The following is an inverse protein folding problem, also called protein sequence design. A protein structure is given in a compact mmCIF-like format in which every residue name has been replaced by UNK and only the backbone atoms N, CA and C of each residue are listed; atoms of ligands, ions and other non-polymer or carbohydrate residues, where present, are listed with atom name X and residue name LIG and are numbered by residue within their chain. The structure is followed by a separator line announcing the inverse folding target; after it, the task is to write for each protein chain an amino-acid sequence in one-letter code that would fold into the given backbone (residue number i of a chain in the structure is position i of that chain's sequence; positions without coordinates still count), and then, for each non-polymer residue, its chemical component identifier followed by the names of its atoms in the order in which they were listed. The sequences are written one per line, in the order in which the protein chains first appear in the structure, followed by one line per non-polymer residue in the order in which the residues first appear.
data_IF_016896301533
#
_entry.id   IF_016896301533
#
_cell.length_a   1.000
_cell.length_b   1.000
_cell.length_c   1.000
_cell.angle_alpha   90.00
_cell.angle_beta   90.00
_cell.angle_gamma   90.00
#
_symmetry.space_group_name_H-M   'P 1'
#
loop_
_entity.id
_entity.type
_entity.pdbx_description
1 polymer ?
#
# COMPACT_ATOMS: atom_id res chain seq x y z
N UNK A 1 30.35 -0.50 -10.95
CA UNK A 1 29.13 0.36 -10.79
C UNK A 1 28.32 0.05 -9.36
N UNK A 2 28.95 1.07 -8.54
CA UNK A 2 28.44 0.65 -7.16
C UNK A 2 27.38 0.88 -6.74
N UNK A 3 26.85 0.23 -6.06
CA UNK A 3 25.37 0.96 -5.71
C UNK A 3 25.85 1.78 -4.36
N UNK A 4 26.29 2.48 -3.85
CA UNK A 4 26.59 2.70 -2.11
C UNK A 4 25.75 3.60 -1.84
N UNK A 5 24.53 2.90 -1.29
CA UNK A 5 23.16 3.94 -0.53
C UNK A 5 23.97 3.67 0.67
N UNK A 6 24.56 4.09 1.59
CA UNK A 6 24.28 4.38 3.02
C UNK A 6 23.13 4.75 3.41
N UNK A 7 22.75 3.94 4.27
CA UNK A 7 21.38 3.75 5.09
C UNK A 7 20.98 3.26 5.83
N UNK A 8 21.73 3.52 7.47
CA UNK A 8 21.32 3.41 9.17
C UNK A 8 19.82 3.67 9.17
N UNK A 9 18.83 2.76 7.89
CA UNK A 9 17.72 2.19 7.82
C UNK A 9 17.53 1.09 8.65
N UNK A 10 16.62 1.03 9.82
CA UNK A 10 16.50 -0.50 10.07
C UNK A 10 16.08 -1.12 9.28
N UNK A 11 16.83 -2.23 9.28
CA UNK A 11 16.91 -3.58 8.16
C UNK A 11 15.44 -3.84 8.88
N UNK A 12 14.37 -3.95 7.79
CA UNK A 12 13.05 -4.56 8.46
C UNK A 12 13.11 -6.12 7.95
N UNK A 13 13.17 -6.68 8.98
CA UNK A 13 12.53 -7.93 9.13
C UNK A 13 11.27 -8.45 8.69
N UNK A 14 11.10 -9.18 7.43
CA UNK A 14 10.07 -9.17 6.77
C UNK A 14 9.82 -10.93 7.27
N UNK A 15 8.97 -11.49 8.35
CA UNK A 15 8.43 -12.94 8.09
C UNK A 15 7.81 -13.66 7.07
N UNK A 16 8.16 -14.39 7.24
CA UNK A 16 7.73 -15.46 5.74
C UNK A 16 6.10 -14.89 5.59
N UNK A 17 5.37 -14.64 6.38
CA UNK A 17 3.67 -14.40 6.14
C UNK A 17 3.92 -13.04 5.71
N UNK A 18 4.42 -11.86 5.96
CA UNK A 18 5.11 -10.65 5.31
C UNK A 18 5.19 -10.68 4.01
N UNK A 19 5.96 -10.92 4.03
CA UNK A 19 6.37 -11.67 2.20
C UNK A 19 5.15 -12.29 2.02
N UNK A 20 4.58 -13.32 2.28
CA UNK A 20 3.44 -13.70 1.02
C UNK A 20 2.31 -12.71 1.06
N UNK A 21 1.63 -11.92 2.03
CA UNK A 21 0.99 -10.60 2.06
C UNK A 21 1.41 -9.52 0.52
N UNK A 22 2.89 -8.95 0.93
CA UNK A 22 3.42 -8.39 -0.36
C UNK A 22 3.13 -9.01 -1.63
N UNK A 23 3.76 -9.88 -1.33
CA UNK A 23 3.48 -11.16 -3.33
C UNK A 23 1.70 -10.62 -3.50
N UNK A 24 0.56 -11.19 -2.23
CA UNK A 24 -0.20 -10.88 -3.34
C UNK A 24 -0.78 -9.59 -3.62
N UNK A 25 -0.29 -8.52 -2.55
CA UNK A 25 -0.70 -6.83 -2.92
C UNK A 25 -0.19 -6.78 -4.36
N UNK A 26 1.65 -7.41 -4.66
CA UNK A 26 1.91 -6.82 -6.01
C UNK A 26 1.05 -7.67 -6.89
N UNK A 27 0.57 -8.95 -6.95
CA UNK A 27 -0.47 -9.77 -8.10
C UNK A 27 -1.56 -8.41 -8.14
N UNK A 28 -2.29 -8.12 -7.24
CA UNK A 28 -3.63 -7.00 -7.56
C UNK A 28 -2.48 -6.09 -8.35
N UNK A 29 -1.77 -4.94 -7.93
CA UNK A 29 -0.93 -4.12 -8.43
C UNK A 29 -0.81 -4.48 -9.98
N UNK A 30 -0.43 -5.30 -10.53
CA UNK A 30 -0.28 -6.15 -11.89
C UNK A 30 -1.23 -6.00 -12.15
N UNK A 31 -2.70 -6.84 -12.00
CA UNK A 31 -3.62 -7.04 -12.55
C UNK A 31 -4.35 -5.90 -12.82
N UNK A 32 -4.49 -4.98 -11.70
CA UNK A 32 -4.93 -3.06 -11.91
C UNK A 32 -4.07 -2.54 -13.03
N UNK A 33 -2.51 -3.16 -13.24
CA UNK A 33 -1.58 -2.19 -14.13
C UNK A 33 -2.00 -2.92 -15.99
N UNK A 34 -3.21 -3.86 -15.54
CA UNK A 34 -3.25 -4.49 -17.07
C UNK A 34 -4.75 -4.06 -17.60
N UNK A 35 -5.26 -3.46 -16.95
CA UNK A 35 -6.63 -3.11 -16.61
C UNK A 35 -7.04 -1.52 -17.20
N UNK A 36 -7.96 -1.51 -18.15
CA UNK A 36 -8.61 -0.21 -18.11
C UNK A 36 -9.83 0.40 -18.11
N UNK A 37 -10.61 -0.50 -17.31
CA UNK A 37 -11.99 -0.04 -16.90
C UNK A 37 -11.25 0.66 -15.10
N UNK A 38 -11.57 1.90 -14.98
CA UNK A 38 -11.46 2.41 -13.72
C UNK A 38 -12.30 1.49 -12.70
N UNK A 39 -13.11 1.01 -12.93
CA UNK A 39 -14.06 0.22 -11.71
C UNK A 39 -12.90 -1.18 -11.28
N UNK A 40 -12.29 -1.63 -12.02
CA UNK A 40 -11.75 -2.46 -11.91
C UNK A 40 -10.12 -2.23 -11.47
N UNK A 41 -10.00 -1.19 -11.64
CA UNK A 41 -8.52 -0.64 -10.92
C UNK A 41 -8.57 -0.51 -9.90
N UNK A 42 -9.79 0.21 -9.50
CA UNK A 42 -10.30 0.75 -8.17
C UNK A 42 -10.15 -0.54 -7.17
N UNK A 43 -11.60 -1.52 -7.44
CA UNK A 43 -10.68 -2.60 -6.34
C UNK A 43 -9.86 -3.18 -6.79
N UNK A 44 -8.83 -3.58 -7.78
CA UNK A 44 -7.90 -4.11 -7.18
C UNK A 44 -6.51 -3.09 -6.25
N UNK A 45 -6.93 -1.89 -6.53
CA UNK A 45 -6.28 -1.06 -5.62
C UNK A 45 -6.76 -0.83 -4.26
N UNK A 46 -7.48 -1.47 -4.19
CA UNK A 46 -8.29 -1.57 -2.66
C UNK A 46 -8.15 -2.61 -2.07
N UNK A 47 -7.83 -4.20 -3.26
CA UNK A 47 -7.79 -5.30 -2.56
C UNK A 47 -6.29 -5.10 -2.46
N UNK A 48 -4.82 -4.67 -3.10
CA UNK A 48 -3.54 -4.27 -2.64
C UNK A 48 -3.49 -3.45 -1.49
N UNK A 49 -4.26 -2.49 -1.02
CA UNK A 49 -4.44 -1.71 0.04
C UNK A 49 -4.63 -2.61 1.51
N UNK A 50 -5.54 -3.53 1.22
CA UNK A 50 -6.39 -4.44 2.26
C UNK A 50 -5.10 -5.91 2.65
N UNK A 51 -4.25 -5.58 1.40
CA UNK A 51 -3.00 -7.08 2.11
C UNK A 51 -2.26 -5.80 2.59
N UNK A 52 -1.95 -4.41 2.51
CA UNK A 52 -0.54 -4.06 2.81
C UNK A 52 -0.87 -3.63 4.21
N UNK A 53 -2.23 -3.12 4.58
CA UNK A 53 -2.46 -2.63 6.10
C UNK A 53 -2.38 -4.19 7.02
N UNK A 54 -2.40 -5.65 6.66
CA UNK A 54 -2.47 -6.71 7.30
C UNK A 54 -0.80 -6.32 8.11
N UNK A 55 0.20 -6.01 7.37
CA UNK A 55 1.50 -6.38 7.82
C UNK A 55 1.59 -4.84 8.37
N UNK A 56 0.64 -3.87 8.69
CA UNK A 56 1.19 -2.54 9.46
C UNK A 56 0.14 -3.37 10.66
N UNK A 57 0.01 -3.85 10.95
CA UNK A 57 -1.24 -4.55 12.41
C UNK A 57 -2.50 -3.38 12.64
N UNK A 58 -2.53 -2.54 11.60
CA UNK A 58 -3.80 -1.41 11.18
C UNK A 58 -4.31 -2.28 10.16
N UNK A 59 -6.35 -2.27 10.71
CA UNK A 59 -6.85 -2.07 9.75
C UNK A 59 -7.14 -0.76 8.96
N UNK A 60 -6.79 -0.51 7.80
CA UNK A 60 -6.63 0.95 7.12
C UNK A 60 -8.52 0.87 6.55
N UNK A 61 -9.16 1.71 7.87
CA UNK A 61 -10.49 1.74 7.30
C UNK A 61 -11.08 2.38 6.58
N UNK A 62 -11.99 2.66 6.20
CA UNK A 62 -12.33 3.95 5.09
C UNK A 62 -12.61 5.26 5.77
N UNK A 63 -12.85 5.56 7.14
CA UNK A 63 -12.24 6.39 7.96
C UNK A 63 -10.84 7.35 7.95
N UNK A 64 -9.91 6.50 7.90
CA UNK A 64 -8.57 6.71 7.13
C UNK A 64 -8.52 7.27 6.03
N UNK A 65 -8.74 6.42 4.99
CA UNK A 65 -8.79 7.12 3.57
C UNK A 65 -9.21 8.10 3.83
N UNK A 66 -10.44 8.36 4.35
CA UNK A 66 -11.48 10.14 4.30
C UNK A 66 -10.93 10.94 4.89
N UNK A 67 -10.11 10.66 6.01
CA UNK A 67 -8.79 10.98 7.19
C UNK A 67 -7.51 12.05 5.92
N UNK A 68 -7.49 11.15 5.63
CA UNK A 68 -5.85 11.62 4.72
C UNK A 68 -6.55 12.25 2.88
N UNK A 69 -7.66 12.22 2.45
CA UNK A 69 -8.57 12.87 1.70
C UNK A 69 -8.01 14.34 1.98
N UNK A 70 -8.90 14.32 3.35
CA UNK A 70 -9.27 15.52 3.92
C UNK A 70 -8.06 16.91 4.88
N UNK A 71 -6.59 15.71 5.21
CA UNK A 71 -6.09 16.22 5.72
C UNK A 71 -5.33 17.04 4.92
N UNK A 72 -5.59 16.90 3.53
CA UNK A 72 -4.64 17.63 2.22
C UNK A 72 -5.61 19.04 2.12
N UNK A 73 -7.15 18.84 2.81
CA UNK A 73 -7.78 20.19 2.80
C UNK A 73 -7.66 20.67 3.72
N UNK A 74 -6.78 22.21 4.12
CA UNK A 74 -6.46 22.48 4.96
C UNK A 74 -7.95 23.87 4.66
N UNK A 75 -9.03 23.01 5.47
CA UNK A 75 -10.44 24.05 5.55
C UNK A 75 -9.68 24.80 6.84
N UNK A 76 -9.11 25.93 6.16
CA UNK A 76 -8.26 26.74 7.38
C UNK A 76 -8.87 27.28 8.89
N UNK A 77 -8.40 26.93 9.89
CA UNK A 77 -8.42 27.76 10.86
C UNK A 77 -9.01 29.37 10.08
#
# INVERSE_FOLDING_TARGET
MDINHNSDAPLLLARERHIATLVQALGHLREALMTFESEFIAEELRQAQLKLAQISGKEFAADDLLGEIFSRFCIGK
#
